data_IF_515623097402
#
_entry.id   IF_515623097402
#
_cell.length_a   1.000
_cell.length_b   1.000
_cell.length_c   1.000
_cell.angle_alpha   90.00
_cell.angle_beta   90.00
_cell.angle_gamma   90.00
#
_symmetry.space_group_name_H-M   'P 1'
#
loop_
_entity.id
_entity.type
_entity.pdbx_description
1 polymer ?
#
# COMPACT_ATOMS: atom_id res chain seq x y z
N UNK A 1 101.09 -43.57 22.77
CA UNK A 1 100.20 -42.05 22.62
C UNK A 1 99.38 -42.25 21.40
N UNK A 2 98.23 -42.55 21.43
CA UNK A 2 97.40 -42.71 19.74
C UNK A 2 97.15 -41.03 20.22
N UNK A 3 96.80 -40.96 18.44
CA UNK A 3 95.44 -40.24 18.92
C UNK A 3 94.91 -40.38 16.88
N UNK A 4 93.34 -40.82 17.18
CA UNK A 4 92.61 -41.17 16.85
C UNK A 4 92.34 -40.41 15.47
N UNK A 5 91.85 -41.50 14.39
CA UNK A 5 91.14 -41.34 13.00
C UNK A 5 89.86 -40.82 12.89
N UNK A 6 89.56 -39.64 12.98
CA UNK A 6 88.09 -39.99 12.97
C UNK A 6 87.95 -39.97 11.39
N UNK A 7 86.77 -41.00 11.55
CA UNK A 7 86.30 -42.12 10.42
C UNK A 7 85.56 -41.33 9.61
N UNK A 8 85.71 -41.46 8.16
CA UNK A 8 84.54 -40.51 7.07
C UNK A 8 83.27 -40.88 7.46
N UNK A 9 82.86 -42.06 8.20
CA UNK A 9 81.34 -41.87 8.27
C UNK A 9 81.03 -40.97 8.85
N UNK A 10 81.73 -40.75 10.11
CA UNK A 10 81.17 -39.39 10.85
C UNK A 10 80.83 -38.51 10.17
N UNK A 11 81.56 -37.89 9.40
CA UNK A 11 81.40 -36.83 8.40
C UNK A 11 80.21 -36.80 7.62
N UNK A 12 79.57 -38.42 6.89
CA UNK A 12 78.58 -38.56 5.86
C UNK A 12 77.52 -38.55 6.65
N UNK A 13 77.32 -39.05 8.29
CA UNK A 13 76.33 -38.82 8.90
C UNK A 13 76.11 -37.79 9.42
N UNK A 14 76.65 -36.47 9.47
CA UNK A 14 76.49 -35.16 10.13
C UNK A 14 76.07 -34.81 8.44
N UNK A 15 76.41 -35.10 7.18
CA UNK A 15 76.20 -34.19 5.95
C UNK A 15 74.32 -34.89 5.67
N UNK A 16 74.34 -36.07 6.17
CA UNK A 16 72.84 -36.73 5.74
C UNK A 16 71.66 -36.11 6.63
N UNK A 17 72.47 -35.72 8.27
CA UNK A 17 71.59 -35.04 8.90
C UNK A 17 71.40 -33.92 8.88
N UNK A 18 72.57 -33.02 8.52
CA UNK A 18 72.42 -31.42 7.98
C UNK A 18 71.28 -31.17 6.66
N UNK A 19 71.21 -32.09 5.43
CA UNK A 19 70.43 -32.04 4.48
C UNK A 19 68.79 -32.49 5.23
N UNK A 20 68.32 -33.51 6.14
CA UNK A 20 67.34 -34.04 6.70
C UNK A 20 66.72 -33.09 7.27
N UNK A 21 67.56 -31.99 7.98
CA UNK A 21 67.03 -30.63 9.14
C UNK A 21 66.77 -29.30 8.30
N UNK A 22 67.25 -29.20 6.73
CA UNK A 22 67.19 -27.95 5.71
C UNK A 22 66.22 -28.50 4.83
N UNK A 23 65.56 -30.15 4.35
CA UNK A 23 64.44 -30.09 4.49
C UNK A 23 63.45 -30.69 5.00
N UNK A 24 63.59 -30.45 6.20
CA UNK A 24 62.45 -30.28 7.23
C UNK A 24 61.69 -28.79 7.32
N UNK A 25 62.79 -27.94 7.67
CA UNK A 25 62.74 -26.54 7.73
C UNK A 25 62.00 -25.82 6.67
N UNK A 26 62.56 -26.23 5.46
CA UNK A 26 61.93 -25.41 4.12
C UNK A 26 60.26 -26.16 3.89
N UNK A 27 60.01 -27.62 4.13
CA UNK A 27 58.81 -28.04 4.45
C UNK A 27 57.51 -27.25 5.39
N UNK A 28 58.45 -27.23 6.73
CA UNK A 28 57.87 -26.51 7.86
C UNK A 28 57.28 -24.90 7.35
N UNK A 29 58.32 -24.14 6.87
CA UNK A 29 58.20 -22.86 5.93
C UNK A 29 57.13 -22.79 4.91
N UNK A 30 56.88 -23.90 4.10
CA UNK A 30 55.64 -23.97 3.11
C UNK A 30 54.02 -24.20 4.06
N UNK A 31 54.25 -25.28 4.64
CA UNK A 31 53.36 -25.60 5.81
C UNK A 31 52.66 -24.32 6.27
N UNK A 32 53.73 -23.50 6.96
CA UNK A 32 53.16 -22.42 7.53
C UNK A 32 52.88 -21.21 6.88
N UNK A 33 53.29 -21.05 5.56
CA UNK A 33 52.97 -19.84 4.43
C UNK A 33 51.71 -20.48 3.94
N UNK A 34 51.32 -21.69 3.70
CA UNK A 34 50.27 -22.20 2.96
C UNK A 34 49.08 -21.75 4.11
N UNK A 35 49.00 -22.19 5.49
CA UNK A 35 48.24 -21.90 6.60
C UNK A 35 48.08 -20.79 6.58
N UNK A 36 49.10 -19.43 6.60
CA UNK A 36 48.53 -18.10 6.92
C UNK A 36 47.95 -17.65 5.37
N UNK A 37 48.06 -17.77 4.28
CA UNK A 37 47.40 -17.47 2.88
C UNK A 37 46.04 -17.92 3.31
N UNK A 38 45.62 -19.02 3.53
CA UNK A 38 44.34 -19.84 3.82
C UNK A 38 43.67 -18.99 4.38
N UNK A 39 44.23 -18.93 6.01
CA UNK A 39 43.40 -18.05 7.14
C UNK A 39 43.08 -16.43 6.68
N UNK A 40 43.99 -15.77 6.04
CA UNK A 40 43.95 -14.33 5.16
C UNK A 40 43.04 -14.37 4.24
N UNK A 41 42.76 -15.66 3.24
CA UNK A 41 41.62 -15.57 2.22
C UNK A 41 40.48 -16.32 2.82
N UNK A 42 40.32 -16.84 3.83
CA UNK A 42 39.19 -16.65 4.77
C UNK A 42 38.42 -16.00 5.37
N UNK A 43 39.28 -14.94 6.36
CA UNK A 43 38.74 -13.68 6.92
C UNK A 43 38.63 -12.06 5.49
N UNK A 44 39.25 -12.68 4.78
CA UNK A 44 38.68 -11.66 3.77
C UNK A 44 37.41 -11.98 2.95
N UNK A 45 37.16 -13.44 2.40
CA UNK A 45 36.03 -13.71 2.27
C UNK A 45 34.57 -13.52 3.37
N UNK A 46 34.86 -13.76 4.41
CA UNK A 46 34.07 -13.62 5.41
C UNK A 46 33.39 -12.16 5.51
N UNK A 47 34.33 -11.28 5.86
CA UNK A 47 34.80 -10.08 5.68
C UNK A 47 33.40 -9.10 4.24
N UNK A 48 34.35 -10.20 3.08
CA UNK A 48 33.47 -9.37 1.91
C UNK A 48 31.85 -10.24 1.69
N UNK A 49 31.69 -11.05 2.39
CA UNK A 49 30.42 -11.39 2.61
C UNK A 49 29.25 -11.09 3.71
N UNK A 50 29.98 -10.59 4.34
CA UNK A 50 29.18 -9.86 5.25
C UNK A 50 28.78 -8.68 5.26
N UNK A 51 29.31 -7.92 4.55
CA UNK A 51 29.70 -6.38 4.09
C UNK A 51 29.05 -6.55 2.70
N UNK A 52 28.14 -7.70 2.07
CA UNK A 52 27.57 -7.74 0.92
C UNK A 52 25.82 -8.03 1.88
N UNK A 53 25.79 -9.17 2.65
CA UNK A 53 24.23 -9.19 3.10
C UNK A 53 24.45 -7.96 3.87
N UNK A 54 25.13 -7.36 4.33
CA UNK A 54 24.91 -5.73 5.29
C UNK A 54 23.90 -4.46 4.13
N UNK A 55 24.52 -4.91 3.25
CA UNK A 55 24.35 -3.81 2.26
C UNK A 55 22.83 -3.83 1.79
N UNK A 56 23.03 -5.26 1.28
CA UNK A 56 21.59 -6.17 0.84
C UNK A 56 20.70 -5.86 1.71
N UNK A 57 20.89 -6.29 3.00
CA UNK A 57 19.71 -5.97 3.79
C UNK A 57 19.59 -4.32 4.22
N UNK A 58 20.23 -3.69 3.99
CA UNK A 58 20.11 -2.05 4.25
C UNK A 58 18.92 -1.69 2.91
N UNK A 59 19.48 -2.42 1.83
CA UNK A 59 19.10 -1.54 0.59
C UNK A 59 17.43 -2.91 0.77
N UNK A 60 17.27 -3.65 0.98
CA UNK A 60 15.60 -4.21 1.38
C UNK A 60 14.95 -3.94 2.10
N UNK A 61 15.57 -2.90 3.51
CA UNK A 61 15.23 -2.10 4.53
C UNK A 61 14.87 -0.92 3.82
N UNK A 62 15.50 -0.35 3.26
CA UNK A 62 15.32 1.23 2.45
C UNK A 62 14.12 0.42 1.30
N UNK A 63 14.23 0.09 0.56
CA UNK A 63 13.42 -0.46 -0.54
C UNK A 63 12.22 -0.91 0.12
N UNK A 64 11.81 -1.27 1.42
CA UNK A 64 10.20 -1.64 2.07
C UNK A 64 9.93 -0.30 2.74
N UNK A 65 10.69 0.24 3.13
CA UNK A 65 9.97 1.82 3.73
C UNK A 65 10.02 2.75 2.84
N UNK A 66 10.54 2.85 1.37
CA UNK A 66 10.26 3.73 0.79
C UNK A 66 8.65 2.91 0.27
N UNK A 67 8.67 1.92 -0.25
CA UNK A 67 7.19 1.09 -0.43
C UNK A 67 6.06 1.37 0.63
N UNK A 68 6.23 1.51 1.92
CA UNK A 68 5.36 1.85 2.54
C UNK A 68 5.23 3.48 2.90
N UNK A 69 6.24 4.13 2.92
CA UNK A 69 5.77 5.55 2.36
C UNK A 69 5.09 5.96 1.57
N UNK A 70 4.97 5.41 0.13
CA UNK A 70 4.23 5.36 -0.97
C UNK A 70 2.76 4.66 -0.82
N UNK A 71 2.27 3.47 0.14
CA UNK A 71 1.43 2.84 0.45
C UNK A 71 0.92 4.08 0.98
N UNK A 72 1.00 4.50 2.23
CA UNK A 72 0.68 5.63 3.16
C UNK A 72 0.42 6.65 2.79
N UNK A 73 1.29 7.15 1.43
CA UNK A 73 0.82 8.49 0.78
C UNK A 73 -0.45 8.63 -0.09
N UNK A 74 0.03 6.70 -1.40
CA UNK A 74 -1.22 6.53 -1.64
C UNK A 74 -2.89 6.64 -0.79
N UNK A 75 -2.64 6.01 0.15
CA UNK A 75 -3.90 5.08 0.93
C UNK A 75 -4.37 7.10 1.65
N UNK A 76 -3.54 7.89 2.32
CA UNK A 76 -3.82 9.07 2.65
C UNK A 76 -4.35 10.30 1.32
N UNK A 77 -4.03 9.90 0.12
CA UNK A 77 -4.44 10.61 -1.03
C UNK A 77 -5.94 10.16 -1.40
N UNK A 78 -5.98 9.40 -1.32
CA UNK A 78 -7.49 8.25 -1.70
C UNK A 78 -8.42 8.69 -0.61
N UNK A 79 -8.61 8.91 0.83
CA UNK A 79 -9.14 8.85 2.24
C UNK A 79 -9.42 10.28 1.89
N UNK A 80 -8.49 11.49 1.18
CA UNK A 80 -8.61 12.83 1.08
C UNK A 80 -9.10 12.77 -0.15
N UNK A 81 -9.07 12.19 -1.15
CA UNK A 81 -10.43 11.98 -2.09
C UNK A 81 -11.53 11.46 -1.98
N UNK A 82 -11.59 10.58 -1.61
CA UNK A 82 -13.12 10.31 -0.74
C UNK A 82 -13.96 11.51 0.41
N UNK A 83 -12.91 11.65 1.27
CA UNK A 83 -14.03 12.61 1.73
C UNK A 83 -14.25 14.01 1.23
N UNK A 84 -13.25 14.42 0.37
CA UNK A 84 -13.37 15.45 -0.41
C UNK A 84 -15.16 15.45 -1.51
N UNK A 85 -14.85 14.41 -1.88
CA UNK A 85 -16.10 13.81 -2.56
C UNK A 85 -17.10 13.49 -1.80
N UNK A 86 -17.29 12.75 -0.79
CA UNK A 86 -18.47 12.25 0.05
C UNK A 86 -19.19 13.83 0.46
N UNK A 87 -18.18 15.49 0.88
CA UNK A 87 -19.06 16.46 0.93
C UNK A 87 -19.68 16.96 0.20
N UNK A 88 -18.82 17.21 -1.53
CA UNK A 88 -19.46 17.59 -2.44
C UNK A 88 -20.90 16.80 -2.67
N UNK A 89 -20.85 15.10 -2.39
CA UNK A 89 -22.06 14.74 -2.43
C UNK A 89 -23.03 15.07 -1.62
N UNK A 90 -22.91 15.19 -0.64
CA UNK A 90 -23.81 15.07 0.40
C UNK A 90 -24.24 17.21 0.19
N UNK A 91 -23.52 17.85 -0.16
CA UNK A 91 -24.11 19.33 -0.64
C UNK A 91 -24.85 19.38 -1.74
N UNK A 92 -24.76 18.40 -2.55
CA UNK A 92 -25.75 18.29 -4.18
C UNK A 92 -26.82 17.94 -3.80
N UNK A 93 -26.61 16.47 -2.96
CA UNK A 93 -27.90 15.86 -2.37
C UNK A 93 -29.09 17.28 -1.64
N UNK A 94 -28.15 17.80 -0.27
CA UNK A 94 -28.89 18.82 -0.21
C UNK A 94 -29.78 19.79 -0.95
N UNK A 95 -28.81 20.30 -2.13
CA UNK A 95 -29.52 21.06 -2.86
C UNK A 95 -30.51 20.69 -3.87
N UNK A 96 -30.38 19.12 -4.34
CA UNK A 96 -31.76 18.49 -4.82
C UNK A 96 -32.51 18.47 -4.01
N UNK A 97 -32.45 17.73 -2.97
CA UNK A 97 -33.37 17.46 -1.76
C UNK A 97 -34.27 18.81 -1.26
N UNK A 98 -34.02 20.16 -1.60
CA UNK A 98 -33.89 21.44 -1.24
C UNK A 98 -35.13 21.85 -2.17
N UNK A 99 -34.98 21.65 -3.84
CA UNK A 99 -35.70 21.71 -4.96
C UNK A 99 -36.30 20.80 -4.78
N UNK A 100 -36.66 19.44 -4.79
CA UNK A 100 -37.59 18.67 -4.98
C UNK A 100 -38.85 19.28 -3.63
N UNK A 101 -38.21 19.37 -2.58
CA UNK A 101 -39.23 19.63 -1.24
C UNK A 101 -40.07 20.85 -2.04
N UNK A 102 -39.81 21.75 -2.58
CA UNK A 102 -40.35 22.83 -2.95
C UNK A 102 -41.53 22.65 -4.48
N UNK A 103 -41.63 21.61 -4.93
CA UNK A 103 -42.64 20.59 -5.62
C UNK A 103 -43.30 19.76 -4.81
N UNK A 104 -43.12 19.31 -3.44
CA UNK A 104 -43.64 18.73 -2.78
C UNK A 104 -45.43 19.10 -2.78
N UNK A 105 -46.48 18.17 -3.08
CA UNK A 105 -47.82 18.83 -2.75
C UNK A 105 -47.59 18.27 -1.45
N UNK A 106 -48.42 18.27 -0.06
CA UNK A 106 -48.19 17.85 0.83
C UNK A 106 -49.78 17.46 0.87
N UNK A 107 -50.26 16.00 0.80
CA UNK A 107 -51.46 15.16 0.61
C UNK A 107 -52.39 15.44 2.02
N UNK A 108 -53.35 15.36 1.19
CA UNK A 108 -54.74 15.67 2.46
C UNK A 108 -54.71 15.24 3.63
N UNK A 109 -54.56 15.08 4.76
CA UNK A 109 -54.50 14.40 5.98
C UNK A 109 -53.68 14.55 6.55
N UNK A 110 -52.40 15.50 6.39
CA UNK A 110 -51.12 15.65 6.90
C UNK A 110 -49.73 13.81 6.52
N UNK A 111 -48.80 14.78 6.99
CA UNK A 111 -47.56 14.06 6.80
C UNK A 111 -46.85 13.33 8.11
N UNK A 112 -46.97 12.04 8.83
CA UNK A 112 -46.33 11.79 9.82
C UNK A 112 -44.61 12.44 10.44
N UNK A 113 -44.84 13.02 11.14
CA UNK A 113 -43.41 13.64 11.15
C UNK A 113 -41.85 12.60 10.96
N UNK A 114 -42.39 11.56 11.74
CA UNK A 114 -41.66 10.45 11.54
C UNK A 114 -41.82 9.99 9.90
N UNK A 115 -41.94 10.22 8.99
CA UNK A 115 -42.22 9.73 7.55
C UNK A 115 -40.43 10.05 6.54
N UNK A 116 -40.40 8.72 6.54
CA UNK A 116 -38.72 9.12 5.36
C UNK A 116 -39.10 7.83 4.77
N UNK A 117 -38.96 8.85 3.32
CA UNK A 117 -38.92 8.13 2.25
C UNK A 117 -37.84 8.03 1.09
N UNK A 118 -36.77 7.24 0.96
CA UNK A 118 -35.82 6.62 0.35
C UNK A 118 -36.29 6.27 -1.49
N UNK A 119 -35.54 7.05 -1.99
CA UNK A 119 -35.77 6.70 -3.62
C UNK A 119 -34.18 6.42 -4.14
N UNK A 120 -34.34 6.19 -4.97
CA UNK A 120 -33.04 5.56 -5.83
C UNK A 120 -33.30 6.02 -6.85
N UNK A 121 -32.18 7.13 -7.16
CA UNK A 121 -32.58 8.30 -8.35
C UNK A 121 -31.57 8.07 -9.20
N UNK A 122 -32.01 7.68 -10.57
CA UNK A 122 -30.82 7.13 -11.66
C UNK A 122 -30.53 9.32 -12.38
N UNK A 123 -29.49 9.93 -12.91
CA UNK A 123 -29.32 10.73 -13.38
C UNK A 123 -28.88 10.30 -14.45
N UNK A 124 -29.04 11.62 -15.21
CA UNK A 124 -28.18 11.49 -17.25
C UNK A 124 -27.52 12.59 -17.49
N UNK A 125 -26.43 12.76 -17.75
CA UNK A 125 -25.38 13.58 -18.44
C UNK A 125 -26.43 14.96 -18.63
N UNK A 126 -26.62 15.96 -17.73
CA UNK A 126 -27.71 17.16 -18.00
C UNK A 126 -28.42 17.72 -16.73
N UNK A 127 -28.72 16.60 -15.78
CA UNK A 127 -29.03 16.93 -14.87
C UNK A 127 -30.60 16.05 -14.32
N UNK A 128 -31.14 15.34 -15.75
CA UNK A 128 -32.42 14.86 -15.81
C UNK A 128 -32.15 13.34 -15.34
N UNK A 129 -33.60 13.32 -14.93
CA UNK A 129 -33.72 12.10 -14.43
C UNK A 129 -34.07 10.89 -15.14
N UNK A 130 -33.35 9.88 -15.22
CA UNK A 130 -33.45 8.45 -15.85
C UNK A 130 -34.74 7.80 -15.41
N UNK A 131 -34.78 7.65 -13.96
CA UNK A 131 -35.47 5.96 -13.47
C UNK A 131 -35.45 6.67 -11.66
N UNK A 132 -36.72 6.32 -11.43
CA UNK A 132 -36.93 6.65 -9.75
C UNK A 132 -37.51 5.06 -9.14
N UNK A 133 -36.28 4.95 -8.44
CA UNK A 133 -36.95 3.54 -7.64
C UNK A 133 -37.66 3.66 -6.06
N UNK A 134 -38.54 3.24 -5.84
CA UNK A 134 -39.01 3.66 -4.14
C UNK A 134 -37.84 2.55 -3.53
N UNK A 135 -37.37 2.88 -2.20
CA UNK A 135 -36.00 1.76 -1.65
C UNK A 135 -37.07 1.51 -0.31
N UNK A 136 -37.39 2.34 -0.02
CA UNK A 136 -38.11 2.31 1.54
C UNK A 136 -39.34 3.93 1.42
N UNK A 137 -40.42 3.10 1.51
CA UNK A 137 -42.17 3.50 1.71
C UNK A 137 -41.56 4.37 3.37
N UNK A 138 -42.39 6.14 2.96
CA UNK A 138 -42.48 6.60 4.14
C UNK A 138 -43.53 6.38 5.20
N UNK A 139 -44.19 4.99 4.97
CA UNK A 139 -45.78 5.01 5.45
C UNK A 139 -46.76 5.72 5.06
N UNK A 140 -46.81 6.17 4.44
CA UNK A 140 -47.93 7.31 3.33
C UNK A 140 -47.76 7.31 1.87
N UNK A 141 -48.33 6.32 1.17
CA UNK A 141 -48.58 6.11 -0.26
C UNK A 141 -48.47 7.66 -1.25
N UNK A 142 -49.13 8.03 -0.39
CA UNK A 142 -49.64 9.40 -0.99
C UNK A 142 -48.77 10.23 -1.22
N UNK A 143 -47.62 10.60 0.20
CA UNK A 143 -46.84 11.46 0.23
C UNK A 143 -45.17 10.55 -0.89
N UNK A 144 -45.35 9.18 -0.84
CA UNK A 144 -44.27 8.86 -1.79
C UNK A 144 -44.75 8.83 -3.48
N UNK A 145 -45.84 8.82 -3.65
CA UNK A 145 -46.23 9.55 -5.06
C UNK A 145 -46.22 10.88 -4.92
N UNK A 146 -45.90 11.40 -4.37
CA UNK A 146 -46.09 13.40 -4.05
C UNK A 146 -44.68 13.96 -4.74
N UNK A 147 -43.88 12.57 -3.63
CA UNK A 147 -42.46 12.82 -3.46
C UNK A 147 -41.68 12.70 -4.67
N UNK A 148 -42.61 11.36 -5.48
CA UNK A 148 -41.98 10.84 -6.67
C UNK A 148 -42.14 11.91 -8.03
N UNK A 149 -43.17 12.29 -7.84
CA UNK A 149 -43.80 13.57 -8.86
C UNK A 149 -42.72 14.59 -8.55
N UNK A 150 -42.55 15.15 -7.07
CA UNK A 150 -41.51 16.53 -7.18
C UNK A 150 -40.72 16.06 -7.82
N UNK A 151 -39.86 14.80 -7.75
CA UNK A 151 -38.26 14.37 -8.19
C UNK A 151 -38.49 14.92 -9.54
N UNK A 152 -39.51 14.14 -10.71
CA UNK A 152 -39.80 14.24 -12.08
C UNK A 152 -40.32 16.39 -11.83
N UNK A 153 -40.64 17.12 -11.25
CA UNK A 153 -40.98 18.21 -12.01
C UNK A 153 -39.45 19.17 -11.36
N UNK A 154 -38.78 18.72 -10.49
CA UNK A 154 -37.72 19.41 -9.74
C UNK A 154 -36.44 19.09 -11.28
N UNK A 155 -36.79 18.70 -11.91
CA UNK A 155 -35.70 18.50 -13.61
C UNK A 155 -35.58 19.92 -14.09
N UNK A 156 -34.25 20.12 -14.73
CA UNK A 156 -32.75 19.76 -14.42
C UNK A 156 -32.50 19.64 -12.72
N UNK A 157 -32.03 18.91 -12.42
CA UNK A 157 -31.42 18.30 -10.86
C UNK A 157 -29.95 18.90 -11.03
N UNK A 158 -29.58 20.11 -9.71
CA UNK A 158 -28.62 20.76 -9.79
C UNK A 158 -27.50 19.35 -9.62
N UNK A 159 -26.72 19.37 -10.45
CA UNK A 159 -25.43 18.29 -10.78
C UNK A 159 -23.96 19.03 -10.84
N UNK A 160 -22.92 18.87 -10.56
CA UNK A 160 -21.96 18.82 -10.25
C UNK A 160 -21.49 19.08 -11.89
N UNK A 161 -20.84 20.16 -12.41
CA UNK A 161 -20.12 20.56 -14.12
C UNK A 161 -19.16 19.12 -14.20
N UNK A 162 -18.44 18.40 -13.37
CA UNK A 162 -17.12 17.94 -13.78
C UNK A 162 -17.45 16.67 -14.18
N UNK A 163 -17.30 15.91 -15.17
CA UNK A 163 -17.57 14.93 -15.53
C UNK A 163 -17.43 13.74 -14.81
N UNK A 164 -15.85 13.46 -14.25
CA UNK A 164 -15.23 12.75 -13.51
C UNK A 164 -16.27 12.90 -11.46
N UNK A 165 -16.76 13.96 -11.46
CA UNK A 165 -17.76 13.54 -10.18
C UNK A 165 -19.24 13.30 -10.68
N UNK A 166 -19.48 13.60 -12.07
CA UNK A 166 -20.54 13.13 -12.29
C UNK A 166 -20.89 11.78 -12.58
N UNK A 167 -19.95 10.45 -12.51
CA UNK A 167 -20.11 8.90 -12.51
C UNK A 167 -20.55 8.77 -11.07
N UNK A 168 -20.13 9.47 -9.86
CA UNK A 168 -21.10 9.07 -8.47
C UNK A 168 -22.22 9.69 -8.56
N UNK A 169 -22.81 10.50 -9.20
CA UNK A 169 -24.14 11.30 -8.93
C UNK A 169 -25.16 10.42 -10.05
N UNK A 170 -24.93 9.52 -11.15
CA UNK A 170 -25.72 9.20 -11.64
C UNK A 170 -26.27 8.38 -10.93
N UNK A 171 -26.36 7.42 -9.89
CA UNK A 171 -26.94 7.17 -8.87
C UNK A 171 -27.01 7.69 -7.74
N UNK A 172 -27.88 8.16 -7.26
CA UNK A 172 -28.09 8.88 -6.07
C UNK A 172 -29.19 8.00 -5.21
N UNK A 173 -29.13 7.99 -3.76
CA UNK A 173 -30.02 7.66 -3.02
C UNK A 173 -30.39 8.96 -2.16
N UNK A 174 -31.86 9.50 -2.67
CA UNK A 174 -32.59 10.86 -1.93
C UNK A 174 -33.37 9.83 -0.44
N UNK A 175 -33.50 10.63 0.55
CA UNK A 175 -33.71 10.19 1.40
C UNK A 175 -34.42 11.74 1.88
N UNK A 176 -35.93 11.42 1.64
CA UNK A 176 -36.77 12.96 2.04
C UNK A 176 -37.61 12.59 3.15
N UNK A 177 -37.63 13.47 4.18
CA UNK A 177 -38.15 13.76 4.87
C UNK A 177 -39.06 15.35 5.19
N UNK A 178 -40.19 15.02 5.45
CA UNK A 178 -41.12 16.16 5.25
C UNK A 178 -40.76 17.71 6.22
N UNK A 179 -40.07 17.29 7.31
CA UNK A 179 -39.74 18.25 8.23
C UNK A 179 -38.09 18.49 8.35
N UNK A 180 -37.61 18.06 7.35
CA UNK A 180 -36.18 18.70 7.24
C UNK A 180 -35.80 20.08 6.72
#
# INVERSE_FOLDING_TARGET
MVPKAASRADIELKAKEAAKRAEDDKRAADAAKKRQDELASEKLNAKVKAQAQKEEQAKLAEAERLRREQDELARKAAEASASAQGKLLAAYADKIRAKVRRFIVEPPGGVPASAMAEFDVVLIPGGDVLSIKLRKSSGNTLYDEAVERAILRAQPLPIPPEPQQFAQFRTLILQIRPQE
#
